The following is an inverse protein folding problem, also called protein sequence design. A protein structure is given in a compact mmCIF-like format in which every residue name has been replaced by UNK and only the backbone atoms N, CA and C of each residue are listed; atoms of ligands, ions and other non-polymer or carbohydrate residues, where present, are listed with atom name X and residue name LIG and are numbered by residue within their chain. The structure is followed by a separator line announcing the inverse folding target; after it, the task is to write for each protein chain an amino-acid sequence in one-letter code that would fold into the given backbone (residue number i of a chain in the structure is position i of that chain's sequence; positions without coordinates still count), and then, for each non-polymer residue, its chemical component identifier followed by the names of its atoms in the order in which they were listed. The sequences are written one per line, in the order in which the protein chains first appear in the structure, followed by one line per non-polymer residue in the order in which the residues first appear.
data_IF_582470150603
#
_entry.id   IF_582470150603
#
_cell.length_a   1.000
_cell.length_b   1.000
_cell.length_c   1.000
_cell.angle_alpha   90.00
_cell.angle_beta   90.00
_cell.angle_gamma   90.00
#
_symmetry.space_group_name_H-M   'P 1'
#
loop_
_entity.id
_entity.type
_entity.pdbx_description
1 polymer ?
#
# COMPACT_ATOMS: atom_id res chain seq x y z
N UNK A 1 -10.92 27.50 9.13
CA UNK A 1 -10.96 28.02 7.45
C UNK A 1 -12.38 28.82 7.02
N UNK A 2 -13.45 28.14 7.25
CA UNK A 2 -15.00 28.19 7.09
C UNK A 2 -14.92 29.74 7.38
N UNK A 3 -14.86 30.06 8.32
CA UNK A 3 -14.84 31.32 9.24
C UNK A 3 -14.80 32.70 8.85
N UNK A 4 -13.36 32.44 8.26
CA UNK A 4 -12.35 33.34 7.43
C UNK A 4 -13.35 33.72 5.91
N UNK A 5 -13.32 32.71 5.20
CA UNK A 5 -14.08 33.19 4.15
C UNK A 5 -15.50 33.48 4.29
N UNK A 6 -16.62 33.31 5.62
CA UNK A 6 -17.50 34.19 5.32
C UNK A 6 -16.81 35.23 6.07
N UNK A 7 -15.86 35.54 6.76
CA UNK A 7 -15.93 36.93 6.78
C UNK A 7 -15.45 38.11 5.79
N UNK A 8 -14.47 37.19 4.97
CA UNK A 8 -14.24 37.48 3.77
C UNK A 8 -15.44 38.71 2.60
N UNK A 9 -15.96 37.65 2.58
CA UNK A 9 -17.67 37.56 1.84
C UNK A 9 -18.49 38.78 2.03
N UNK A 10 -18.34 38.57 4.06
CA UNK A 10 -19.26 39.93 4.60
C UNK A 10 -18.49 41.09 4.49
N UNK A 11 -17.21 41.17 4.32
CA UNK A 11 -16.28 42.26 4.56
C UNK A 11 -16.00 43.13 2.61
N UNK A 12 -16.39 42.26 1.87
CA UNK A 12 -16.19 42.87 0.58
C UNK A 12 -17.61 42.90 0.23
N UNK A 13 -18.87 42.29 0.93
CA UNK A 13 -20.13 42.96 0.90
C UNK A 13 -20.42 44.49 1.51
N UNK A 14 -19.52 44.07 2.39
CA UNK A 14 -19.77 46.06 3.24
C UNK A 14 -19.01 46.59 2.43
N UNK A 15 -17.86 46.53 1.72
CA UNK A 15 -17.23 47.45 0.87
C UNK A 15 -17.69 48.04 -0.25
N UNK A 16 -18.40 46.90 -0.98
CA UNK A 16 -19.24 47.29 -1.98
C UNK A 16 -20.71 48.15 -1.66
N UNK A 17 -21.15 48.07 -0.31
CA UNK A 17 -22.04 48.99 -0.19
C UNK A 17 -21.87 50.07 0.33
N UNK A 18 -20.58 50.09 0.83
CA UNK A 18 -19.91 51.41 0.80
C UNK A 18 -18.86 52.38 0.03
N UNK A 19 -18.64 51.59 -1.26
CA UNK A 19 -18.47 52.42 -2.38
C UNK A 19 -19.94 53.29 -2.83
N UNK A 20 -20.11 53.70 -3.48
CA UNK A 20 -21.29 54.93 -4.37
C UNK A 20 -21.33 54.07 -5.57
N UNK A 21 -21.55 52.84 -5.90
CA UNK A 21 -21.86 51.93 -7.26
C UNK A 21 -23.09 51.68 -6.81
N UNK A 22 -24.06 52.35 -8.07
CA UNK A 22 -25.31 52.25 -8.54
C UNK A 22 -24.88 50.81 -9.40
N UNK A 23 -25.27 49.91 -8.58
CA UNK A 23 -25.33 48.55 -8.96
C UNK A 23 -26.79 48.22 -8.88
N UNK A 24 -27.06 47.53 -10.13
CA UNK A 24 -28.73 46.93 -10.00
C UNK A 24 -28.79 45.57 -9.07
N UNK A 25 -29.76 45.20 -8.04
CA UNK A 25 -29.66 43.95 -7.19
C UNK A 25 -29.68 43.15 -8.37
N UNK A 26 -29.42 42.80 -9.62
CA UNK A 26 -28.74 41.45 -10.36
C UNK A 26 -27.27 41.11 -9.86
N UNK A 27 -26.97 42.90 -10.29
CA UNK A 27 -25.43 43.03 -10.58
C UNK A 27 -24.78 42.18 -8.96
N UNK A 28 -25.06 42.78 -8.13
CA UNK A 28 -25.20 42.14 -6.47
C UNK A 28 -25.00 40.78 -6.74
N UNK A 29 -26.24 40.01 -6.93
CA UNK A 29 -26.47 38.85 -7.16
C UNK A 29 -25.87 37.91 -7.54
N UNK A 30 -24.83 38.87 -9.17
CA UNK A 30 -24.39 37.55 -9.55
C UNK A 30 -22.61 37.89 -9.33
N UNK A 31 -22.38 38.89 -9.21
CA UNK A 31 -20.80 39.40 -8.17
C UNK A 31 -20.62 38.29 -7.16
N UNK A 32 -22.03 37.85 -6.19
CA UNK A 32 -22.21 37.00 -4.97
C UNK A 32 -21.42 35.61 -4.81
N UNK A 33 -22.77 35.09 -6.48
CA UNK A 33 -22.32 34.33 -6.89
C UNK A 33 -21.20 34.21 -7.22
N UNK A 34 -20.62 34.70 -7.96
CA UNK A 34 -19.22 34.72 -8.72
C UNK A 34 -17.96 34.41 -7.24
N UNK A 35 -18.34 35.32 -6.68
CA UNK A 35 -17.56 35.27 -5.08
C UNK A 35 -17.78 33.45 -4.41
N UNK A 36 -18.46 33.18 -4.33
CA UNK A 36 -19.17 32.23 -3.74
C UNK A 36 -18.58 30.47 -4.71
N UNK A 37 -18.63 31.07 -6.09
CA UNK A 37 -18.33 29.99 -7.16
C UNK A 37 -16.66 29.76 -7.18
N UNK A 38 -15.93 31.01 -6.83
CA UNK A 38 -14.57 31.33 -6.85
C UNK A 38 -14.38 30.36 -5.48
N UNK A 39 -14.53 30.80 -4.13
CA UNK A 39 -14.27 29.97 -2.83
C UNK A 39 -14.64 28.31 -2.96
N UNK A 40 -15.63 28.21 -3.45
CA UNK A 40 -15.79 26.40 -3.32
C UNK A 40 -14.91 26.15 -4.22
N UNK A 41 -14.63 26.44 -5.77
CA UNK A 41 -13.44 25.89 -6.30
C UNK A 41 -12.30 26.23 -5.88
N UNK A 42 -11.76 27.45 -5.30
CA UNK A 42 -10.03 27.36 -4.10
C UNK A 42 -10.41 26.13 -3.42
N UNK A 43 -11.35 25.90 -2.68
CA UNK A 43 -11.36 24.87 -1.51
C UNK A 43 -10.77 23.52 -2.04
N UNK A 44 -11.95 23.46 -3.51
CA UNK A 44 -11.50 21.92 -4.14
C UNK A 44 -10.39 21.73 -4.89
N UNK A 45 -9.75 23.17 -5.32
CA UNK A 45 -8.09 23.38 -5.43
C UNK A 45 -7.26 22.79 -4.56
N UNK A 46 -7.28 23.38 -3.13
CA UNK A 46 -6.09 22.92 -2.31
C UNK A 46 -6.81 21.88 -1.63
N UNK A 47 -7.90 21.28 -1.42
CA UNK A 47 -8.06 19.58 -0.68
C UNK A 47 -7.62 18.61 -1.86
N UNK A 48 -7.31 19.16 -3.14
CA UNK A 48 -6.99 18.43 -4.31
C UNK A 48 -5.53 18.86 -4.42
N UNK A 49 -4.91 19.53 -3.78
CA UNK A 49 -3.45 19.73 -3.88
C UNK A 49 -3.05 19.11 -2.53
N UNK A 50 -4.00 19.41 -1.51
CA UNK A 50 -3.61 18.21 -0.71
C UNK A 50 -3.50 16.97 -0.33
N UNK A 51 -4.28 16.42 -1.15
CA UNK A 51 -4.38 15.15 -1.80
C UNK A 51 -3.64 14.45 -2.36
N UNK A 52 -3.23 15.25 -3.47
CA UNK A 52 -2.32 15.02 -4.29
C UNK A 52 -0.82 15.01 -3.55
N UNK A 53 -0.44 16.14 -2.82
CA UNK A 53 0.84 15.94 -1.58
C UNK A 53 1.19 15.01 -0.90
N UNK A 54 -0.40 14.40 -0.41
CA UNK A 54 -0.35 12.95 0.51
C UNK A 54 -0.05 11.75 0.07
N UNK A 55 -0.90 11.84 -1.95
CA UNK A 55 -0.62 10.71 -2.95
C UNK A 55 0.93 11.08 -3.39
N UNK A 56 1.63 11.81 -2.76
CA UNK A 56 2.74 12.20 -3.45
C UNK A 56 4.18 11.12 -3.24
N UNK A 57 4.64 10.96 -4.51
CA UNK A 57 4.78 9.74 -4.36
C UNK A 57 6.13 9.32 -3.70
N UNK A 58 6.11 8.81 -2.25
CA UNK A 58 7.24 8.25 -1.55
C UNK A 58 8.36 7.35 -2.02
N UNK A 59 9.63 7.34 -2.05
CA UNK A 59 10.55 6.36 -2.75
C UNK A 59 10.90 5.21 -1.23
N UNK A 60 11.05 4.47 -1.60
CA UNK A 60 11.29 3.42 -0.95
C UNK A 60 12.60 2.53 -1.88
N UNK A 61 13.63 3.14 -0.88
CA UNK A 61 15.20 3.18 -1.81
C UNK A 61 15.82 1.49 -0.78
N UNK A 62 16.26 1.46 -1.05
CA UNK A 62 17.17 0.04 -0.97
C UNK A 62 18.72 0.10 -1.95
N UNK A 63 19.80 -0.78 -1.57
CA UNK A 63 20.83 -0.73 -2.53
C UNK A 63 20.95 -1.29 -4.07
N UNK A 64 19.73 -2.07 -4.11
CA UNK A 64 19.04 -2.76 -5.85
C UNK A 64 18.21 -1.43 -6.40
N UNK A 65 18.13 -0.46 -5.86
CA UNK A 65 17.16 0.78 -6.39
C UNK A 65 15.91 1.15 -5.72
N UNK A 66 15.35 2.28 -6.75
CA UNK A 66 14.14 2.79 -6.31
C UNK A 66 12.96 2.66 -6.63
N UNK A 67 12.07 1.80 -5.98
CA UNK A 67 10.49 2.55 -6.98
C UNK A 67 9.87 3.98 -5.59
N UNK A 68 8.55 4.43 -6.60
CA UNK A 68 8.19 5.12 -5.57
C UNK A 68 6.40 4.40 -5.25
N UNK A 69 5.90 4.81 -4.18
CA UNK A 69 4.42 4.37 -3.72
C UNK A 69 3.83 5.40 -2.91
N UNK A 70 2.45 5.02 -2.48
CA UNK A 70 1.96 6.25 -1.62
C UNK A 70 2.86 6.15 -0.14
N UNK A 71 3.17 7.13 0.61
CA UNK A 71 3.42 6.84 2.20
C UNK A 71 3.60 5.58 2.87
N UNK A 72 2.41 5.16 3.47
CA UNK A 72 1.85 4.44 4.21
C UNK A 72 2.29 3.18 3.45
N UNK A 73 2.08 2.71 2.39
CA UNK A 73 2.72 1.46 1.79
C UNK A 73 3.69 1.75 1.42
N UNK A 74 5.09 2.86 1.34
CA UNK A 74 6.05 2.64 0.96
C UNK A 74 7.02 2.29 2.81
N UNK A 75 6.38 2.91 3.31
CA UNK A 75 6.89 2.73 5.09
C UNK A 75 6.33 1.13 5.19
N UNK A 76 5.39 0.13 4.86
CA UNK A 76 4.99 -1.21 5.16
C UNK A 76 6.17 -1.87 4.38
N UNK A 77 6.11 -1.65 3.15
CA UNK A 77 7.51 -2.28 2.38
C UNK A 77 8.91 -2.27 2.99
N UNK A 78 9.15 -1.23 2.94
CA UNK A 78 10.28 -0.90 4.02
C UNK A 78 10.15 -1.56 4.98
N UNK A 79 9.81 -1.46 6.13
CA UNK A 79 9.66 -2.71 7.06
C UNK A 79 9.89 -4.29 6.85
N UNK A 80 9.06 -4.48 5.61
CA UNK A 80 9.26 -5.81 5.47
C UNK A 80 10.54 -6.33 4.89
N UNK A 81 11.19 -5.21 3.93
CA UNK A 81 12.33 -5.42 3.18
C UNK A 81 13.37 -5.44 4.71
N UNK A 82 13.32 -4.41 5.29
CA UNK A 82 14.36 -4.37 6.65
C UNK A 82 13.84 -5.48 7.65
N UNK A 83 13.12 -6.00 7.62
CA UNK A 83 12.96 -7.37 8.58
C UNK A 83 13.87 -8.90 7.95
N UNK A 84 12.81 -8.50 6.55
CA UNK A 84 13.71 -9.66 5.89
C UNK A 84 15.42 -9.65 5.80
N UNK A 85 16.34 -8.60 5.37
CA UNK A 85 17.13 -8.55 5.72
C UNK A 85 18.00 -8.56 7.24
N UNK A 86 17.69 -8.40 7.80
CA UNK A 86 18.19 -8.34 9.46
C UNK A 86 18.15 -9.92 9.69
N UNK A 87 17.09 -10.93 9.28
CA UNK A 87 16.59 -12.30 9.96
C UNK A 87 16.99 -13.22 9.01
N UNK A 88 17.81 -12.99 7.82
CA UNK A 88 17.84 -13.89 7.17
C UNK A 88 19.32 -13.68 6.09
N UNK A 89 20.22 -14.86 5.76
CA UNK A 89 21.32 -14.70 4.95
C UNK A 89 21.15 -15.02 3.67
N UNK A 90 21.95 -14.11 2.75
CA UNK A 90 22.15 -14.20 1.42
C UNK A 90 21.07 -15.31 0.79
N UNK A 91 21.47 -16.79 1.43
CA UNK A 91 21.33 -18.13 1.02
C UNK A 91 19.99 -18.11 1.36
N UNK A 92 19.00 -17.96 2.46
CA UNK A 92 17.81 -18.33 2.47
C UNK A 92 16.62 -17.78 1.38
N UNK A 93 15.87 -18.83 1.04
CA UNK A 93 14.65 -18.80 0.48
C UNK A 93 13.80 -17.92 1.17
N UNK A 94 12.65 -16.64 0.66
CA UNK A 94 12.37 -16.32 1.10
C UNK A 94 10.90 -16.28 0.35
N UNK A 95 9.89 -16.92 0.42
CA UNK A 95 8.74 -17.13 0.06
C UNK A 95 7.65 -15.81 0.30
N UNK A 96 7.02 -14.78 -1.07
CA UNK A 96 6.26 -13.95 -0.51
C UNK A 96 4.86 -14.07 -1.10
N UNK A 97 4.06 -13.79 -0.67
CA UNK A 97 2.75 -14.52 -1.43
C UNK A 97 1.37 -13.20 -1.38
N UNK A 98 0.89 -13.12 -2.31
CA UNK A 98 1.22 -13.02 -4.21
C UNK A 98 1.92 -12.15 -3.99
N UNK A 99 3.36 -12.12 -5.42
CA UNK A 99 3.38 -11.16 -6.24
C UNK A 99 4.78 -10.85 -5.33
N UNK A 100 5.16 -11.47 -5.04
CA UNK A 100 6.49 -11.37 -3.81
C UNK A 100 7.66 -10.96 -4.60
N UNK A 101 8.13 -11.28 -5.80
CA UNK A 101 9.17 -10.28 -6.73
C UNK A 101 10.17 -9.20 -6.51
N UNK A 102 8.91 -8.75 -5.99
CA UNK A 102 9.21 -6.98 -6.29
C UNK A 102 10.04 -7.37 -4.61
N UNK A 103 9.30 -7.65 -3.48
CA UNK A 103 10.21 -7.97 -2.26
C UNK A 103 10.79 -8.66 -2.23
N UNK A 104 11.34 -9.90 -3.09
CA UNK A 104 12.46 -10.65 -3.26
C UNK A 104 13.37 -9.54 -4.05
N UNK A 105 13.37 -8.94 -4.53
CA UNK A 105 14.60 -8.10 -5.68
C UNK A 105 14.97 -7.08 -4.46
N UNK A 106 14.07 -6.69 -3.79
CA UNK A 106 15.26 -5.56 -2.83
C UNK A 106 15.46 -5.86 -1.73
N UNK A 107 15.48 -7.38 -1.18
CA UNK A 107 15.97 -8.04 -0.33
C UNK A 107 17.17 -8.68 -0.25
N UNK A 108 17.42 -9.03 -1.91
CA UNK A 108 17.90 -10.11 -2.36
C UNK A 108 18.07 -11.48 -1.65
N UNK A 109 16.80 -11.65 -1.77
CA UNK A 109 16.42 -13.48 -1.53
C UNK A 109 15.54 -13.92 -2.42
N UNK A 110 16.02 -15.21 -3.05
CA UNK A 110 15.38 -15.97 -4.07
C UNK A 110 14.35 -16.34 -2.75
N UNK A 111 13.43 -16.77 -3.99
CA UNK A 111 12.32 -17.00 -4.04
C UNK A 111 12.51 -18.60 -3.93
N UNK A 112 13.22 -19.57 -5.02
CA UNK A 112 12.94 -20.38 -4.66
C UNK A 112 12.16 -21.37 -5.61
N UNK A 113 11.47 -20.87 -5.88
CA UNK A 113 9.88 -21.33 -6.33
C UNK A 113 9.92 -20.86 -8.17
N UNK A 114 9.36 -22.08 -8.91
CA UNK A 114 9.54 -21.66 -10.25
C UNK A 114 8.22 -20.78 -10.82
N UNK A 115 7.39 -20.91 -9.73
CA UNK A 115 6.15 -19.99 -9.60
C UNK A 115 6.41 -18.33 -8.87
N UNK A 116 6.66 -17.52 -9.74
CA UNK A 116 7.26 -16.30 -9.91
C UNK A 116 5.63 -15.18 -8.66
N UNK A 117 4.83 -15.47 -9.46
CA UNK A 117 3.73 -15.18 -8.72
C UNK A 117 2.67 -15.32 -8.09
N UNK A 118 2.49 -16.62 -7.59
CA UNK A 118 1.87 -17.26 -7.05
C UNK A 118 0.22 -16.68 -6.73
N UNK A 119 -0.40 -15.95 -7.93
CA UNK A 119 -1.73 -15.88 -8.05
C UNK A 119 -2.39 -16.83 -8.03
N UNK A 120 -3.69 -16.42 -8.18
CA UNK A 120 -4.84 -17.44 -8.13
C UNK A 120 -4.55 -18.50 -9.75
N UNK A 121 -4.30 -17.65 -10.98
CA UNK A 121 -3.70 -18.03 -11.92
C UNK A 121 -3.06 -19.17 -11.76
N UNK A 122 -1.81 -19.22 -11.47
CA UNK A 122 -1.02 -20.14 -11.04
C UNK A 122 -1.19 -21.59 -10.69
N UNK A 123 -2.28 -21.19 -9.68
CA UNK A 123 -2.85 -22.11 -8.88
C UNK A 123 -3.94 -22.81 -9.55
N UNK A 124 -4.58 -22.14 -10.85
CA UNK A 124 -5.65 -22.80 -11.21
C UNK A 124 -4.50 -23.45 -12.94
N UNK A 125 -3.55 -23.07 -13.44
CA UNK A 125 -2.51 -23.38 -14.52
C UNK A 125 -1.48 -24.91 -14.43
N UNK A 126 -1.07 -24.44 -12.79
CA UNK A 126 -0.19 -25.69 -12.12
C UNK A 126 -0.70 -26.99 -11.68
N UNK A 127 -2.03 -26.33 -10.96
CA UNK A 127 -2.54 -27.24 -9.78
C UNK A 127 -2.17 -26.98 -8.74
N UNK A 128 -2.40 -26.67 -7.60
CA UNK A 128 -2.58 -26.90 -6.17
C UNK A 128 -1.15 -27.30 -5.80
N UNK A 129 -1.78 -29.09 -5.66
CA UNK A 129 -0.78 -29.95 -4.89
C UNK A 129 0.65 -30.22 -5.63
N UNK A 130 1.11 -29.70 -6.95
CA UNK A 130 2.36 -29.10 -7.71
C UNK A 130 3.23 -28.16 -6.87
N UNK A 131 2.20 -27.17 -6.55
CA UNK A 131 2.97 -26.10 -6.14
C UNK A 131 2.91 -26.38 -4.74
N UNK A 132 2.24 -27.12 -3.55
CA UNK A 132 2.65 -27.76 -2.55
C UNK A 132 3.66 -28.44 -2.54
N UNK A 133 3.68 -29.56 -3.26
CA UNK A 133 4.92 -30.36 -3.50
C UNK A 133 6.46 -29.55 -3.46
N UNK A 134 6.44 -28.83 -4.49
CA UNK A 134 7.73 -28.10 -4.61
C UNK A 134 7.44 -26.90 -3.77
N UNK A 135 7.11 -26.93 -2.86
CA UNK A 135 7.16 -25.69 -1.61
C UNK A 135 7.61 -26.16 -0.58
N UNK A 136 7.03 -27.70 -0.20
CA UNK A 136 7.93 -28.70 0.60
C UNK A 136 8.80 -28.94 0.49
N UNK A 137 9.35 -29.20 -0.93
CA UNK A 137 10.66 -29.29 -1.08
C UNK A 137 11.65 -28.74 -1.04
N UNK A 138 11.23 -27.24 -1.31
CA UNK A 138 11.95 -26.44 -1.47
C UNK A 138 12.45 -25.80 0.21
N UNK A 139 11.35 -25.69 0.92
CA UNK A 139 11.23 -25.78 2.39
C UNK A 139 12.10 -24.24 2.82
N UNK A 140 11.21 -23.25 2.29
CA UNK A 140 11.53 -22.21 2.33
C UNK A 140 11.59 -21.35 3.88
N UNK A 141 12.57 -21.27 4.54
CA UNK A 141 12.90 -20.34 5.89
C UNK A 141 11.87 -19.44 6.27
N UNK A 142 11.22 -18.64 5.79
CA UNK A 142 10.23 -17.24 5.77
C UNK A 142 9.47 -17.72 4.71
N UNK A 143 7.83 -17.29 4.88
CA UNK A 143 7.30 -17.29 4.15
C UNK A 143 6.21 -15.70 4.48
N UNK A 144 5.59 -15.09 3.71
CA UNK A 144 5.15 -13.99 3.69
C UNK A 144 3.65 -13.66 2.99
N UNK A 145 2.85 -13.66 3.87
CA UNK A 145 1.06 -13.68 3.02
C UNK A 145 1.29 -12.41 3.13
N UNK A 146 0.77 -11.78 2.29
CA UNK A 146 -0.19 -10.04 1.93
C UNK A 146 -1.66 -10.06 2.40
N UNK A 147 -2.11 -9.31 3.29
CA UNK A 147 -3.32 -9.14 3.51
C UNK A 147 -4.32 -9.42 2.54
N UNK A 148 -4.16 -8.28 1.53
CA UNK A 148 -5.04 -8.08 0.40
C UNK A 148 -5.40 -8.78 -0.29
N UNK A 149 -4.77 -10.29 -0.57
CA UNK A 149 -4.60 -10.85 -1.27
C UNK A 149 -6.07 -11.99 -0.67
N UNK A 150 -6.42 -12.56 -1.79
CA UNK A 150 -7.52 -14.04 -2.05
C UNK A 150 -6.96 -15.09 -1.43
N UNK A 151 -5.45 -15.56 -1.47
CA UNK A 151 -4.66 -16.87 -1.40
C UNK A 151 -5.49 -16.53 0.37
N UNK A 152 -5.59 -18.40 0.60
CA UNK A 152 -6.18 -18.61 1.85
C UNK A 152 -7.81 -18.34 2.22
N UNK A 153 -8.56 -17.98 0.92
CA UNK A 153 -9.58 -17.84 1.26
C UNK A 153 -10.39 -18.31 0.06
N UNK A 154 -9.54 -18.24 -1.00
CA UNK A 154 -10.36 -18.75 -3.05
C UNK A 154 -9.61 -19.34 -3.12
N UNK A 155 -8.55 -19.73 -3.26
CA UNK A 155 -7.81 -20.25 -3.46
C UNK A 155 -5.96 -20.85 -2.64
N UNK A 156 -5.25 -21.62 -2.68
CA UNK A 156 -4.01 -22.11 -2.23
C UNK A 156 -4.28 -22.22 -0.67
N UNK A 157 -5.30 -22.98 -0.56
CA UNK A 157 -5.68 -23.75 0.67
C UNK A 157 -5.07 -24.68 1.49
N UNK A 158 -4.50 -25.66 0.26
CA UNK A 158 -3.60 -26.85 1.25
C UNK A 158 -2.22 -26.19 1.31
N UNK A 159 -1.56 -24.97 0.64
CA UNK A 159 -0.89 -24.14 0.68
C UNK A 159 -0.59 -23.21 2.04
N UNK A 160 -1.23 -22.75 2.19
CA UNK A 160 -1.79 -22.12 3.65
C UNK A 160 -1.92 -22.95 4.82
N UNK A 161 -2.99 -24.45 4.65
CA UNK A 161 -2.71 -25.61 5.68
C UNK A 161 -1.38 -25.97 6.23
N UNK A 162 -0.51 -25.88 4.86
CA UNK A 162 1.00 -26.29 4.76
C UNK A 162 1.85 -25.64 6.04
N UNK A 163 1.73 -24.35 5.50
CA UNK A 163 2.13 -23.13 6.04
C UNK A 163 1.89 -22.72 7.90
N UNK A 164 0.97 -22.87 8.36
CA UNK A 164 0.21 -22.75 9.36
C UNK A 164 0.72 -24.18 10.05
N UNK A 165 0.75 -25.33 9.68
CA UNK A 165 1.06 -26.91 10.45
C UNK A 165 2.86 -26.79 10.45
N UNK A 166 3.86 -26.00 9.87
CA UNK A 166 5.03 -26.50 9.59
C UNK A 166 5.94 -24.85 10.05
N UNK A 167 4.88 -23.88 9.70
CA UNK A 167 6.01 -22.60 10.09
C UNK A 167 5.10 -21.67 11.38
N UNK A 168 6.27 -21.45 12.10
CA UNK A 168 5.44 -20.03 13.11
C UNK A 168 5.54 -18.91 12.42
N UNK A 169 4.35 -18.44 13.04
CA UNK A 169 3.74 -16.88 12.78
C UNK A 169 5.46 -15.81 13.82
N UNK A 170 5.91 -15.43 12.97
CA UNK A 170 7.05 -14.39 13.82
C UNK A 170 6.53 -13.25 14.08
N UNK A 171 5.90 -12.24 13.06
CA UNK A 171 5.81 -10.87 12.77
C UNK A 171 4.43 -10.40 11.67
N UNK A 172 3.76 -9.32 12.09
CA UNK A 172 2.73 -8.56 11.23
C UNK A 172 3.66 -7.10 11.11
N UNK A 173 3.68 -6.97 9.80
CA UNK A 173 3.95 -5.62 9.89
C UNK A 173 2.77 -4.85 8.68
N UNK A 174 3.11 -3.40 8.90
CA UNK A 174 2.05 -2.97 7.87
C UNK A 174 0.86 -1.77 8.68
N UNK A 175 0.52 -0.97 8.61
CA UNK A 175 -0.73 -0.15 8.36
C UNK A 175 -1.79 0.56 7.24
N UNK A 176 -1.21 -0.01 6.28
CA UNK A 176 -1.96 0.38 5.06
C UNK A 176 -2.05 -1.10 4.15
N UNK A 177 -0.88 -2.10 3.92
CA UNK A 177 -0.87 -3.44 3.75
C UNK A 177 -0.06 -4.34 4.78
N UNK A 178 -1.39 -5.20 5.17
CA UNK A 178 -0.82 -5.85 6.49
C UNK A 178 0.18 -7.22 5.94
N UNK A 179 1.40 -7.68 5.99
CA UNK A 179 2.10 -8.44 6.20
C UNK A 179 2.14 -9.43 7.20
N UNK A 180 1.87 -11.14 7.17
CA UNK A 180 1.83 -11.86 7.91
C UNK A 180 3.11 -12.68 7.59
N UNK A 181 4.22 -12.36 8.27
CA UNK A 181 5.71 -13.15 8.43
C UNK A 181 5.49 -14.60 9.11
N UNK A 182 5.95 -15.55 8.34
CA UNK A 182 5.91 -17.02 8.76
C UNK A 182 7.66 -17.48 8.81
N UNK A 183 7.64 -17.73 9.77
CA UNK A 183 9.37 -18.60 9.68
C UNK A 183 9.15 -20.45 9.91
N UNK A 184 9.74 -21.25 9.23
CA UNK A 184 9.87 -22.40 9.91
C UNK A 184 10.10 -22.95 11.07
N UNK A 185 9.71 -23.97 11.68
CA UNK A 185 9.58 -24.57 13.29
C UNK A 185 10.59 -25.29 13.09
N UNK A 186 11.64 -24.57 13.73
CA UNK A 186 12.89 -26.21 13.99
C UNK A 186 12.69 -26.99 14.82
N UNK A 187 12.98 -28.05 14.07
CA UNK A 187 12.96 -29.13 14.18
C UNK A 187 12.76 -30.03 12.94
N UNK A 188 12.39 -29.47 11.58
CA UNK A 188 12.45 -30.36 10.49
C UNK A 188 13.63 -30.21 9.49
N UNK A 189 14.55 -29.37 9.81
CA UNK A 189 15.64 -29.75 9.74
C UNK A 189 16.52 -31.41 9.82
N UNK A 190 16.23 -32.32 9.38
CA UNK A 190 16.80 -33.05 8.24
C UNK A 190 17.45 -33.72 9.40
N UNK A 191 16.77 -34.84 9.70
CA UNK A 191 17.71 -36.47 9.66
C UNK A 191 17.81 -36.92 8.56
#
# INVERSE_FOLDING_TARGET
MAVLIVALVVSVYRLLLRGQYSLSAEKYAALALSLFLGAFSLVNFVHLISYYSKVAVHPVKTHMGEFKTEQGTAEDFRELVEHILKYTDKTDTVVVLPDGSLVNFLAERKSGLYYTSLVQADFETFGEGRIVKDFTRLKPKYVVFCELSSICKTYGLELCSYVVENYEKEAIFGSKVKFFVFKIKEGEDGK
#
